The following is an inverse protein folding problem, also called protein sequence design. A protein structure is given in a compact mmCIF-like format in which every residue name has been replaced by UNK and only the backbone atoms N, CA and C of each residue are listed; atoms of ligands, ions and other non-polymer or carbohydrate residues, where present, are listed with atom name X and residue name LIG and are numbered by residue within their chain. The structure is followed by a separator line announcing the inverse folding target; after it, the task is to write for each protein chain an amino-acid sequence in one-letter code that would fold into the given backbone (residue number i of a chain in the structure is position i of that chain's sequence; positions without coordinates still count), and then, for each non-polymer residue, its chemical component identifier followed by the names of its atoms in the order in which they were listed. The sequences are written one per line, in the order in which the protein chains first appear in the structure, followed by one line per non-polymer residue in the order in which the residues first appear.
data_IF_848591571176
#
_entry.id   IF_848591571176
#
_cell.length_a   1.000
_cell.length_b   1.000
_cell.length_c   1.000
_cell.angle_alpha   90.00
_cell.angle_beta   90.00
_cell.angle_gamma   90.00
#
_symmetry.space_group_name_H-M   'P 1'
#
loop_
_entity.id
_entity.type
_entity.pdbx_description
1 polymer ?
#
# COMPACT_ATOMS: atom_id res chain seq x y z
N UNK A 1 44.65 -88.31 -27.85
CA UNK A 1 44.13 -89.40 -28.37
C UNK A 1 42.30 -89.65 -27.62
N UNK A 2 41.74 -88.61 -28.23
CA UNK A 2 40.36 -89.13 -28.16
C UNK A 2 39.77 -90.42 -27.65
N UNK A 3 38.85 -90.20 -26.65
CA UNK A 3 37.63 -91.08 -26.95
C UNK A 3 36.23 -90.45 -26.80
N UNK A 4 35.83 -90.73 -27.85
CA UNK A 4 34.29 -89.98 -27.86
C UNK A 4 33.42 -90.58 -26.88
N UNK A 5 32.55 -90.20 -26.28
CA UNK A 5 31.03 -91.56 -25.70
C UNK A 5 30.11 -90.18 -26.07
N UNK A 6 29.21 -90.82 -26.71
CA UNK A 6 27.60 -90.50 -26.51
C UNK A 6 27.03 -89.86 -25.61
N UNK A 7 25.72 -88.73 -26.40
CA UNK A 7 25.29 -88.33 -24.83
C UNK A 7 23.81 -89.45 -24.78
N UNK A 8 23.14 -89.46 -23.04
CA UNK A 8 21.92 -90.01 -23.05
C UNK A 8 20.76 -89.16 -23.33
N UNK A 9 19.61 -89.69 -23.99
CA UNK A 9 18.65 -89.15 -24.04
C UNK A 9 17.59 -88.35 -23.45
N UNK A 10 17.03 -87.39 -24.41
CA UNK A 10 16.67 -85.99 -23.52
C UNK A 10 15.26 -86.36 -23.23
N UNK A 11 14.62 -86.48 -21.93
CA UNK A 11 13.55 -86.66 -21.40
C UNK A 11 12.62 -85.23 -22.09
N UNK A 12 11.08 -85.90 -22.22
CA UNK A 12 9.89 -85.00 -22.99
C UNK A 12 9.30 -84.28 -21.58
N UNK A 13 9.08 -83.00 -21.86
CA UNK A 13 8.76 -82.74 -20.67
C UNK A 13 6.82 -82.74 -20.55
N UNK A 14 6.30 -83.35 -19.58
CA UNK A 14 5.21 -83.43 -19.29
C UNK A 14 4.13 -82.26 -19.63
N UNK A 15 2.86 -81.77 -19.95
CA UNK A 15 1.78 -81.16 -20.22
C UNK A 15 1.32 -80.48 -18.65
N UNK A 16 2.18 -79.75 -18.20
CA UNK A 16 1.16 -79.00 -16.55
C UNK A 16 0.10 -77.96 -17.76
N UNK A 17 -0.84 -77.85 -17.39
CA UNK A 17 -2.08 -76.80 -17.48
C UNK A 17 -2.15 -75.79 -16.05
N UNK A 18 -1.15 -74.71 -16.32
CA UNK A 18 -1.49 -73.53 -15.59
C UNK A 18 -2.59 -72.29 -16.39
N UNK A 19 -3.72 -72.45 -15.78
CA UNK A 19 -4.86 -71.71 -16.09
C UNK A 19 -4.37 -70.62 -14.67
N UNK A 20 -4.40 -68.69 -15.66
CA UNK A 20 -4.53 -67.70 -14.89
C UNK A 20 -3.75 -67.13 -13.90
N UNK A 21 -2.86 -66.54 -13.71
CA UNK A 21 -2.43 -65.59 -13.41
C UNK A 21 -2.06 -64.40 -14.17
N UNK A 22 -2.77 -63.70 -14.84
CA UNK A 22 -2.55 -62.39 -15.51
C UNK A 22 -3.70 -61.33 -15.09
N UNK A 23 -4.49 -61.19 -13.81
CA UNK A 23 -5.21 -60.55 -13.35
C UNK A 23 -4.94 -59.61 -12.05
N UNK A 24 -3.48 -60.27 -11.23
CA UNK A 24 -2.97 -59.34 -10.31
C UNK A 24 -2.73 -58.15 -10.10
N UNK A 25 -1.81 -58.29 -11.71
CA UNK A 25 -0.90 -56.65 -11.30
C UNK A 25 -1.85 -55.50 -12.65
N UNK A 26 -2.75 -55.90 -12.96
CA UNK A 26 -2.99 -55.15 -13.92
C UNK A 26 -4.68 -54.47 -13.00
N UNK A 27 -4.93 -55.09 -12.19
CA UNK A 27 -5.76 -54.61 -10.90
C UNK A 27 -5.42 -53.81 -9.77
N UNK A 28 -3.68 -53.73 -9.75
CA UNK A 28 -3.15 -52.81 -9.21
C UNK A 28 -2.34 -51.46 -9.41
N UNK A 29 -2.00 -51.82 -10.84
CA UNK A 29 -1.92 -50.78 -11.79
C UNK A 29 -2.92 -49.59 -11.89
N UNK A 30 -4.16 -50.06 -12.05
CA UNK A 30 -5.09 -49.36 -12.18
C UNK A 30 -5.83 -48.39 -10.82
N UNK A 31 -5.85 -49.39 -9.79
CA UNK A 31 -5.84 -48.24 -8.28
C UNK A 31 -4.84 -47.82 -7.97
N UNK A 32 -3.65 -47.30 -8.59
CA UNK A 32 -2.43 -46.60 -8.23
C UNK A 32 -2.96 -45.48 -9.35
N UNK A 33 -3.45 -45.65 -10.13
CA UNK A 33 -3.73 -44.92 -11.11
C UNK A 33 -5.14 -43.85 -11.28
N UNK A 34 -6.30 -44.76 -10.40
CA UNK A 34 -7.00 -43.89 -9.58
C UNK A 34 -6.78 -43.38 -8.43
N UNK A 35 -5.99 -43.83 -7.68
CA UNK A 35 -5.59 -42.75 -6.37
C UNK A 35 -5.08 -41.30 -6.83
N UNK A 36 -4.42 -41.32 -7.93
CA UNK A 36 -3.18 -40.54 -8.40
C UNK A 36 -4.12 -39.45 -9.20
N UNK A 37 -5.30 -39.69 -9.64
CA UNK A 37 -6.35 -39.15 -10.74
C UNK A 37 -7.44 -38.02 -9.37
N UNK A 38 -7.95 -38.94 -8.64
CA UNK A 38 -8.85 -38.66 -7.06
C UNK A 38 -8.18 -37.66 -6.32
N UNK A 39 -6.51 -37.99 -6.41
CA UNK A 39 -5.80 -37.25 -5.35
C UNK A 39 -5.37 -36.02 -5.31
N UNK A 40 -5.17 -36.05 -7.45
CA UNK A 40 -5.21 -34.61 -8.28
C UNK A 40 -6.48 -33.49 -8.00
N UNK A 41 -7.43 -34.30 -8.37
CA UNK A 41 -8.87 -33.67 -8.06
C UNK A 41 -9.35 -33.00 -6.67
N UNK A 42 -8.28 -33.37 -5.99
CA UNK A 42 -8.74 -32.66 -4.48
C UNK A 42 -7.48 -31.89 -3.39
N UNK A 43 -7.34 -31.81 -4.71
CA UNK A 43 -5.95 -30.19 -4.75
C UNK A 43 -6.72 -29.37 -5.76
N UNK A 44 -7.51 -29.78 -6.41
CA UNK A 44 -7.94 -28.20 -7.18
C UNK A 44 -9.08 -27.57 -6.52
N UNK A 45 -10.08 -28.08 -5.58
CA UNK A 45 -11.22 -27.19 -4.67
C UNK A 45 -11.21 -26.51 -3.62
N UNK A 46 -9.64 -26.11 -3.16
CA UNK A 46 -9.55 -25.88 -1.35
C UNK A 46 -8.12 -24.79 -1.48
N UNK A 47 -8.30 -24.08 -2.80
CA UNK A 47 -8.03 -22.48 -2.46
C UNK A 47 -9.00 -21.82 -2.53
N UNK A 48 -9.23 -21.47 -0.73
CA UNK A 48 -9.86 -20.11 -0.97
C UNK A 48 -9.14 -18.86 -1.68
N UNK A 49 -10.01 -18.50 -2.64
CA UNK A 49 -8.77 -17.44 -3.47
C UNK A 49 -9.16 -16.05 -2.05
N UNK A 50 -7.37 -15.67 -1.59
CA UNK A 50 -7.55 -14.31 -1.44
C UNK A 50 -8.25 -13.61 -2.11
N UNK A 51 -9.27 -12.49 -1.79
CA UNK A 51 -9.96 -11.46 -2.30
C UNK A 51 -8.69 -11.11 -3.00
N UNK A 52 -9.82 -10.96 -4.51
CA UNK A 52 -9.25 -9.74 -5.49
C UNK A 52 -8.60 -9.19 -5.43
N UNK A 53 -7.55 -9.22 -4.79
CA UNK A 53 -6.13 -8.24 -4.66
C UNK A 53 -6.49 -7.65 -6.08
N UNK A 54 -6.47 -6.27 -5.78
CA UNK A 54 -6.91 -5.17 -6.94
C UNK A 54 -5.33 -5.02 -7.14
N UNK A 55 -4.97 -5.43 -8.47
CA UNK A 55 -3.63 -5.15 -8.93
C UNK A 55 -3.25 -3.91 -9.78
N UNK A 56 -2.06 -3.47 -10.05
CA UNK A 56 -1.75 -1.98 -10.54
C UNK A 56 -2.65 -1.75 -11.65
N UNK A 57 -3.39 -2.37 -12.39
CA UNK A 57 -4.49 -2.08 -13.63
C UNK A 57 -5.90 -1.67 -13.07
N UNK A 58 -6.43 -1.25 -11.93
CA UNK A 58 -7.93 -1.07 -11.39
C UNK A 58 -7.95 0.10 -10.80
N UNK A 59 -8.77 0.89 -11.73
CA UNK A 59 -9.03 2.15 -11.26
C UNK A 59 -9.50 2.14 -9.81
N UNK A 60 -9.09 3.45 -9.08
CA UNK A 60 -9.94 3.81 -7.65
C UNK A 60 -10.81 5.12 -8.24
N UNK A 61 -11.60 4.98 -7.70
CA UNK A 61 -12.14 6.29 -6.93
C UNK A 61 -13.64 6.37 -6.20
N UNK A 62 -12.79 7.07 -4.75
CA UNK A 62 -14.05 7.50 -3.51
C UNK A 62 -14.35 8.66 -3.45
N UNK A 63 -15.71 9.00 -3.56
CA UNK A 63 -16.16 10.42 -3.06
C UNK A 63 -16.84 10.31 -1.98
N UNK A 64 -16.48 9.72 -1.06
CA UNK A 64 -17.16 9.52 0.25
C UNK A 64 -18.14 9.82 0.49
N UNK A 65 -19.60 9.32 -0.22
CA UNK A 65 -21.05 9.36 -0.60
C UNK A 65 -20.93 8.27 0.77
N UNK A 66 -22.08 8.99 1.53
CA UNK A 66 -22.39 7.98 2.63
C UNK A 66 -23.36 9.25 3.67
N UNK A 67 -24.03 8.55 4.25
CA UNK A 67 -24.81 8.97 5.52
C UNK A 67 -23.90 9.73 6.30
N UNK A 68 -23.97 10.77 7.47
CA UNK A 68 -23.57 11.68 8.15
C UNK A 68 -23.62 10.74 9.50
N UNK A 69 -21.65 11.05 9.67
CA UNK A 69 -21.85 9.94 11.11
C UNK A 69 -21.50 8.61 10.64
N UNK A 70 -21.60 7.92 9.47
CA UNK A 70 -21.20 7.00 9.10
C UNK A 70 -19.87 6.58 8.64
N UNK A 71 -19.06 5.32 8.47
CA UNK A 71 -17.76 4.65 8.92
C UNK A 71 -17.55 4.69 6.77
N UNK A 72 -16.24 5.34 6.36
CA UNK A 72 -15.65 4.85 5.31
C UNK A 72 -15.70 3.57 5.01
N UNK A 73 -16.01 3.45 3.37
CA UNK A 73 -16.51 1.83 2.89
C UNK A 73 -14.98 0.84 3.24
N UNK A 74 -15.87 0.24 4.15
CA UNK A 74 -14.54 -1.06 4.84
C UNK A 74 -13.94 -1.95 3.90
N UNK A 75 -14.75 -1.89 2.79
CA UNK A 75 -13.96 -2.88 1.79
C UNK A 75 -12.58 -1.76 0.79
N UNK A 76 -12.63 -0.59 1.12
CA UNK A 76 -11.61 -0.15 0.66
C UNK A 76 -10.42 0.42 2.39
N UNK A 77 -11.24 1.18 2.62
CA UNK A 77 -10.24 1.65 4.10
C UNK A 77 -10.78 0.96 5.59
N UNK A 78 -9.38 1.06 6.49
CA UNK A 78 -9.45 0.23 7.64
C UNK A 78 -8.92 1.66 7.97
N UNK A 79 -9.96 1.63 9.88
CA UNK A 79 -9.52 2.87 10.69
C UNK A 79 -8.41 1.93 11.34
N UNK A 80 -7.41 3.05 11.94
CA UNK A 80 -6.63 2.26 12.73
C UNK A 80 -6.57 3.33 13.81
N UNK A 81 -6.80 2.23 15.17
CA UNK A 81 -6.97 2.89 16.60
C UNK A 81 -5.63 2.81 17.42
N UNK A 82 -5.51 3.64 18.56
CA UNK A 82 -4.46 3.37 19.18
C UNK A 82 -3.75 4.80 19.47
N UNK A 83 -3.08 4.71 20.75
CA UNK A 83 -1.80 6.33 20.91
C UNK A 83 -0.63 5.23 21.31
N UNK A 84 0.12 6.00 22.08
CA UNK A 84 1.65 5.68 22.36
C UNK A 84 2.46 6.11 21.28
N UNK A 85 1.83 7.24 20.39
CA UNK A 85 3.17 8.02 20.00
C UNK A 85 3.69 7.59 18.48
N UNK A 86 3.28 6.18 18.40
CA UNK A 86 3.80 6.43 16.56
C UNK A 86 4.61 6.27 15.99
N UNK A 87 5.91 6.17 16.79
CA UNK A 87 7.50 6.76 16.41
C UNK A 87 7.79 8.15 16.50
N UNK A 88 7.19 9.05 16.76
CA UNK A 88 7.13 10.17 16.69
C UNK A 88 6.41 11.22 18.05
N UNK A 89 6.31 10.41 18.89
CA UNK A 89 6.17 10.93 20.24
C UNK A 89 4.93 11.80 20.33
N UNK A 90 3.89 11.46 19.07
CA UNK A 90 2.71 12.14 19.16
C UNK A 90 1.72 11.57 20.21
N UNK A 91 0.64 12.55 20.85
CA UNK A 91 0.05 12.66 22.14
C UNK A 91 -1.42 12.05 22.17
N UNK A 92 -2.05 11.94 20.75
CA UNK A 92 -3.46 11.45 20.19
C UNK A 92 -3.51 10.20 20.65
N UNK A 93 -4.76 9.58 21.23
CA UNK A 93 -4.87 8.17 20.69
C UNK A 93 -6.16 8.34 19.78
N UNK A 94 -5.68 7.42 18.43
CA UNK A 94 -6.57 7.40 17.63
C UNK A 94 -7.38 6.67 17.86
N UNK A 95 -8.88 7.11 17.26
CA UNK A 95 -10.29 6.38 17.41
C UNK A 95 -11.32 6.37 16.55
N UNK A 96 -12.30 5.54 16.48
CA UNK A 96 -12.63 5.43 15.67
C UNK A 96 -14.36 6.16 15.07
N UNK A 97 -14.66 7.07 16.14
CA UNK A 97 -15.51 7.96 16.21
C UNK A 97 -14.52 9.08 15.53
N UNK A 98 -13.65 9.32 15.58
CA UNK A 98 -12.91 10.91 14.83
C UNK A 98 -12.93 10.26 13.43
N UNK A 99 -13.25 9.57 12.95
CA UNK A 99 -13.19 8.83 11.34
C UNK A 99 -14.55 8.91 10.81
N UNK A 100 -15.15 10.36 10.11
CA UNK A 100 -16.63 9.54 9.51
C UNK A 100 -16.61 9.91 8.37
N UNK A 101 -18.06 10.13 7.49
CA UNK A 101 -18.48 10.72 6.36
C UNK A 101 -19.48 11.81 7.06
N UNK A 102 -19.28 13.22 6.40
CA UNK A 102 -19.68 14.30 6.68
C UNK A 102 -21.42 14.37 6.06
N UNK A 103 -22.00 13.10 5.28
CA UNK A 103 -23.14 13.28 4.99
C UNK A 103 -23.35 14.10 3.63
N UNK A 104 -22.32 14.66 3.28
CA UNK A 104 -22.02 15.79 1.66
C UNK A 104 -21.31 15.38 0.93
N UNK A 105 -20.53 14.41 1.13
CA UNK A 105 -19.85 13.92 0.16
C UNK A 105 -18.41 13.57 0.70
N UNK A 106 -18.02 14.05 1.81
CA UNK A 106 -16.76 13.68 2.15
C UNK A 106 -16.55 13.13 3.21
N UNK A 107 -15.03 12.46 3.58
CA UNK A 107 -14.61 11.70 4.52
C UNK A 107 -14.05 13.29 5.77
N UNK A 108 -14.31 13.24 7.01
CA UNK A 108 -13.41 13.85 8.13
C UNK A 108 -12.95 13.43 9.02
N UNK A 109 -11.58 13.55 9.66
CA UNK A 109 -10.66 13.35 10.46
C UNK A 109 -10.72 14.38 11.23
N UNK A 110 -11.67 14.33 12.48
CA UNK A 110 -11.33 15.09 13.42
C UNK A 110 -10.44 14.85 14.93
N UNK A 111 -9.48 15.84 14.83
CA UNK A 111 -8.63 15.93 16.10
C UNK A 111 -9.74 16.50 17.02
N UNK A 112 -9.74 16.16 18.05
CA UNK A 112 -9.79 16.99 19.63
C UNK A 112 -8.98 17.46 20.69
N UNK A 113 -8.73 18.23 20.61
CA UNK A 113 -7.39 18.84 22.05
C UNK A 113 -8.22 19.36 23.28
N UNK A 114 -8.35 18.86 24.28
CA UNK A 114 -9.13 19.05 25.53
C UNK A 114 -8.54 20.32 26.24
N UNK A 115 -9.08 21.61 26.16
CA UNK A 115 -8.44 22.90 27.09
C UNK A 115 -8.03 22.64 28.28
N UNK A 116 -8.64 21.30 28.69
CA UNK A 116 -8.48 21.28 30.51
C UNK A 116 -7.05 20.24 30.39
N UNK A 117 -6.60 19.77 29.45
CA UNK A 117 -5.11 19.18 29.31
C UNK A 117 -5.72 17.54 29.17
N UNK A 118 -6.68 17.45 28.96
CA UNK A 118 -7.07 15.60 29.00
C UNK A 118 -6.23 15.15 27.50
N UNK A 119 -5.97 13.91 27.54
CA UNK A 119 -5.66 13.28 25.86
C UNK A 119 -6.47 13.57 24.73
N UNK A 120 -5.38 14.14 23.51
CA UNK A 120 -5.96 14.72 22.44
C UNK A 120 -6.79 13.15 22.08
N UNK A 121 -8.08 13.24 21.04
CA UNK A 121 -8.33 12.50 19.88
C UNK A 121 -8.17 12.72 18.30
N UNK A 122 -8.10 11.72 17.60
CA UNK A 122 -7.90 11.89 16.31
C UNK A 122 -7.89 10.62 15.48
N UNK A 123 -8.51 11.15 13.97
CA UNK A 123 -8.27 10.38 12.71
C UNK A 123 -7.58 9.56 12.61
N UNK A 124 -7.15 8.21 12.34
CA UNK A 124 -6.27 7.82 10.45
C UNK A 124 -6.62 6.73 10.59
N UNK A 125 -6.50 6.46 9.07
CA UNK A 125 -7.17 5.54 8.65
C UNK A 125 -6.08 4.88 7.48
N UNK A 126 -6.03 4.32 6.79
CA UNK A 126 -5.29 3.11 5.63
C UNK A 126 -6.19 2.14 4.79
N UNK A 127 -5.57 2.06 3.74
CA UNK A 127 -6.31 1.16 2.74
C UNK A 127 -5.24 -0.52 2.70
N UNK A 128 -4.40 -0.38 3.66
CA UNK A 128 -3.44 -1.51 3.99
C UNK A 128 -3.96 -3.05 3.94
N UNK A 129 -3.71 -3.69 3.14
CA UNK A 129 -4.37 -5.42 3.19
C UNK A 129 -6.08 -5.04 2.23
N UNK A 130 -6.47 -3.87 1.68
CA UNK A 130 -7.41 -4.00 1.33
C UNK A 130 -7.43 -3.40 -0.63
N UNK A 131 -6.39 -2.15 -0.36
CA UNK A 131 -6.33 -1.79 -1.84
C UNK A 131 -4.62 -1.46 -1.73
N UNK A 132 -4.37 -0.96 -2.84
CA UNK A 132 -2.56 -0.86 -3.21
C UNK A 132 -2.64 -0.22 -4.34
N UNK A 133 -1.83 0.94 -4.03
CA UNK A 133 -1.17 1.62 -5.27
C UNK A 133 0.68 1.41 -5.80
N UNK A 134 0.21 1.08 -7.51
CA UNK A 134 1.38 0.62 -7.63
C UNK A 134 1.97 1.47 -8.28
N UNK A 135 2.05 1.57 -9.81
CA UNK A 135 2.49 2.85 -10.83
C UNK A 135 1.29 3.31 -11.02
N UNK A 136 1.65 4.89 -11.75
CA UNK A 136 0.18 5.74 -12.35
C UNK A 136 0.40 6.59 -10.80
N UNK A 137 -1.15 7.49 -11.06
CA UNK A 137 -0.87 8.65 -10.51
C UNK A 137 -2.36 8.43 -9.75
N UNK A 138 -1.98 8.74 -7.94
CA UNK A 138 -2.65 9.12 -7.23
C UNK A 138 -3.28 10.31 -6.76
N UNK A 139 -4.49 11.05 -6.44
CA UNK A 139 -4.66 12.13 -6.86
C UNK A 139 -5.98 12.26 -5.00
N UNK A 140 -5.80 13.01 -4.43
CA UNK A 140 -6.98 13.25 -3.10
C UNK A 140 -7.29 14.86 -3.35
N UNK A 141 -7.92 15.69 -3.09
CA UNK A 141 -9.00 16.69 -2.99
C UNK A 141 -8.65 16.99 -1.39
N UNK A 142 -8.53 17.78 -0.26
CA UNK A 142 -8.28 17.98 0.71
C UNK A 142 -8.29 19.33 0.95
N UNK A 143 -8.90 19.68 2.29
CA UNK A 143 -8.68 20.31 2.78
C UNK A 143 -8.05 20.34 4.73
N UNK A 144 -6.46 20.94 4.48
CA UNK A 144 -6.24 20.51 5.42
C UNK A 144 -6.36 21.55 7.25
N UNK A 145 -6.41 21.45 8.27
CA UNK A 145 -6.38 21.58 9.25
C UNK A 145 -5.08 22.60 9.52
N UNK A 146 -5.41 23.87 10.34
CA UNK A 146 -3.63 24.65 10.98
C UNK A 146 -3.90 24.77 11.90
N UNK A 147 -2.86 24.37 12.71
CA UNK A 147 -3.23 25.08 14.56
C UNK A 147 -1.46 24.02 15.07
N UNK A 148 -1.27 25.19 15.90
CA UNK A 148 0.25 24.72 16.66
C UNK A 148 -0.27 22.77 17.45
N UNK A 149 0.85 22.21 17.19
CA UNK A 149 0.33 20.84 17.82
C UNK A 149 -0.03 20.06 16.75
N UNK A 150 -0.43 20.60 15.68
CA UNK A 150 -1.48 19.46 14.62
C UNK A 150 0.10 19.20 13.48
N UNK A 151 -0.49 18.19 12.89
CA UNK A 151 0.04 17.12 11.98
C UNK A 151 -0.72 16.42 10.88
N UNK A 152 -1.00 17.43 9.68
CA UNK A 152 -2.48 16.71 9.03
C UNK A 152 -1.18 15.94 8.09
N UNK A 153 -1.54 14.97 7.62
CA UNK A 153 -0.47 13.99 6.61
C UNK A 153 -1.68 13.39 5.39
N UNK A 154 -1.52 13.35 4.21
CA UNK A 154 -1.79 11.75 3.78
C UNK A 154 -0.22 11.51 2.50
N UNK A 155 -0.20 10.57 2.55
CA UNK A 155 1.18 9.39 2.79
C UNK A 155 1.04 8.38 2.92
N UNK A 156 2.13 7.45 2.17
CA UNK A 156 2.22 6.30 1.38
C UNK A 156 2.96 5.22 2.19
N UNK A 157 2.76 4.07 2.29
CA UNK A 157 3.62 3.21 3.08
C UNK A 157 3.43 1.88 2.15
N UNK A 158 4.82 1.13 1.98
CA UNK A 158 4.97 -0.02 1.22
C UNK A 158 4.28 -1.14 1.88
N UNK A 159 3.66 -2.44 0.85
CA UNK A 159 2.81 -2.87 1.39
C UNK A 159 3.60 -4.02 2.36
N UNK A 160 4.83 -4.17 1.86
CA UNK A 160 5.76 -5.25 2.61
C UNK A 160 6.13 -4.78 4.23
N UNK A 161 5.64 -3.67 4.26
CA UNK A 161 5.69 -3.22 6.00
C UNK A 161 5.87 -4.23 6.77
N UNK A 162 4.63 -5.04 7.00
CA UNK A 162 4.77 -5.99 7.40
C UNK A 162 5.28 -7.01 7.63
N UNK A 163 6.36 -7.31 6.75
CA UNK A 163 7.23 -8.15 6.49
C UNK A 163 8.96 -7.84 6.25
N UNK A 164 8.86 -6.88 6.16
CA UNK A 164 10.54 -6.25 5.59
C UNK A 164 10.58 -4.88 6.50
N UNK A 165 9.21 -4.77 7.33
CA UNK A 165 9.57 -3.61 8.24
C UNK A 165 9.53 -2.07 7.45
N UNK A 166 9.79 -0.98 8.42
CA UNK A 166 10.39 0.57 7.81
C UNK A 166 12.08 0.28 8.02
N UNK A 167 12.63 1.10 7.38
CA UNK A 167 12.21 2.07 6.11
C UNK A 167 12.49 1.06 4.76
N UNK A 168 12.53 -0.14 5.16
CA UNK A 168 12.84 -1.27 4.27
C UNK A 168 11.67 -1.40 3.10
N UNK A 169 10.65 -1.15 3.44
CA UNK A 169 9.22 -1.16 2.83
C UNK A 169 9.20 0.40 1.78
N UNK A 170 9.63 1.07 2.20
CA UNK A 170 9.32 2.51 1.56
C UNK A 170 8.74 3.62 2.10
N UNK A 171 8.37 4.68 2.19
CA UNK A 171 7.49 6.05 2.70
C UNK A 171 7.07 6.97 1.93
N UNK A 172 6.27 7.21 1.41
CA UNK A 172 6.15 8.53 0.33
C UNK A 172 5.35 9.26 1.30
N UNK A 173 5.61 10.42 1.67
CA UNK A 173 4.64 11.40 2.17
C UNK A 173 4.34 12.80 1.28
N UNK A 174 3.25 12.48 0.63
CA UNK A 174 2.99 13.39 -0.57
C UNK A 174 2.52 14.98 0.51
N UNK A 175 2.03 14.73 1.22
CA UNK A 175 2.05 16.15 1.92
C UNK A 175 1.83 16.27 3.55
N UNK A 176 2.66 16.98 4.29
CA UNK A 176 2.87 17.06 5.55
C UNK A 176 2.43 18.49 5.78
N UNK A 177 2.11 18.83 7.39
CA UNK A 177 2.05 20.62 7.25
C UNK A 177 1.84 20.85 9.48
N UNK A 178 3.14 20.39 9.57
CA UNK A 178 3.67 20.79 11.03
C UNK A 178 3.17 22.10 11.23
N UNK A 179 2.49 22.50 12.54
CA UNK A 179 1.47 23.67 13.11
C UNK A 179 1.00 24.62 11.86
N UNK A 180 1.86 24.92 10.59
CA UNK A 180 0.68 25.57 9.76
C UNK A 180 0.86 25.40 8.36
N UNK A 181 -0.25 25.44 7.42
CA UNK A 181 -0.62 25.37 5.69
C UNK A 181 0.22 26.24 5.09
N UNK A 182 0.97 27.23 5.49
CA UNK A 182 1.46 28.03 4.73
C UNK A 182 3.00 27.74 4.27
N UNK A 183 3.30 26.62 4.86
CA UNK A 183 4.50 25.45 4.18
C UNK A 183 4.10 24.41 4.20
N UNK A 184 4.13 23.56 2.53
CA UNK A 184 3.87 22.22 2.78
C UNK A 184 5.36 21.62 2.57
N UNK A 185 5.14 20.08 3.18
CA UNK A 185 6.49 19.34 3.48
C UNK A 185 6.51 17.90 2.82
N UNK A 186 7.36 17.27 1.93
CA UNK A 186 7.14 16.19 1.24
C UNK A 186 8.29 15.06 1.64
N UNK A 187 8.19 14.49 1.73
CA UNK A 187 9.39 13.35 2.13
C UNK A 187 9.38 11.78 1.14
N UNK A 188 10.81 11.65 0.77
CA UNK A 188 10.77 9.93 0.36
C UNK A 188 11.74 9.12 1.69
N UNK A 189 11.29 8.57 2.03
CA UNK A 189 12.01 7.45 2.70
C UNK A 189 12.47 6.32 2.80
N UNK A 190 13.38 5.71 2.82
CA UNK A 190 14.05 4.51 2.06
C UNK A 190 15.24 3.87 3.22
N UNK A 191 16.06 2.61 2.53
CA UNK A 191 17.15 2.28 3.61
C UNK A 191 18.20 2.47 2.71
N UNK A 192 19.14 2.83 3.88
CA UNK A 192 20.72 2.48 4.42
C UNK A 192 21.33 1.30 4.40
N UNK A 193 20.10 0.76 5.28
CA UNK A 193 20.69 -0.60 5.78
C UNK A 193 19.72 -1.57 6.01
N UNK A 194 19.73 -2.23 7.42
CA UNK A 194 18.22 -3.00 7.96
C UNK A 194 17.51 -2.37 9.08
N UNK A 195 17.75 -1.50 9.54
CA UNK A 195 17.91 -0.57 10.09
C UNK A 195 17.92 1.14 10.04
N UNK A 196 18.46 1.63 9.31
CA UNK A 196 19.04 2.84 9.22
C UNK A 196 18.27 3.50 7.29
N UNK A 197 18.19 4.46 7.94
CA UNK A 197 17.10 5.09 6.45
C UNK A 197 17.91 6.45 6.27
N UNK A 198 17.41 6.54 4.75
CA UNK A 198 18.18 7.92 3.99
C UNK A 198 16.55 8.34 3.76
N UNK A 199 16.30 9.69 3.77
CA UNK A 199 15.58 11.11 3.89
C UNK A 199 15.80 11.89 2.80
N UNK A 200 14.93 12.14 1.55
CA UNK A 200 14.86 13.11 0.64
C UNK A 200 13.69 13.94 0.70
N UNK A 201 14.19 15.38 1.22
CA UNK A 201 13.29 16.15 1.88
C UNK A 201 13.05 17.32 1.08
N UNK A 202 11.98 17.72 0.70
CA UNK A 202 11.37 19.37 0.22
C UNK A 202 10.38 19.61 0.96
N UNK A 203 10.80 21.08 0.96
CA UNK A 203 9.26 22.18 1.78
C UNK A 203 9.20 23.13 0.78
N UNK A 204 7.77 23.79 0.65
CA UNK A 204 7.42 24.53 -0.40
C UNK A 204 6.74 25.42 0.30
N UNK A 205 7.06 26.98 -0.24
CA UNK A 205 6.40 27.96 0.85
C UNK A 205 4.88 28.09 -0.30
N UNK A 206 3.71 28.42 0.30
CA UNK A 206 2.14 27.71 -0.56
C UNK A 206 2.03 29.51 -0.71
N UNK A 207 1.16 29.74 -1.62
CA UNK A 207 0.66 31.27 -1.81
C UNK A 207 -0.46 32.00 -0.64
N UNK A 208 -1.21 30.58 -0.84
CA UNK A 208 -2.02 31.05 0.57
C UNK A 208 -2.29 29.68 1.43
N UNK A 209 -2.36 29.45 2.37
CA UNK A 209 -2.14 28.64 3.72
C UNK A 209 -3.15 27.73 2.94
N UNK A 210 -2.76 26.19 2.84
CA UNK A 210 -3.58 25.00 2.53
C UNK A 210 -4.89 25.26 3.37
N UNK A 211 -5.27 25.69 4.87
CA UNK A 211 -6.67 25.27 5.26
C UNK A 211 -7.75 26.73 4.77
N UNK A 212 -7.26 27.26 3.61
CA UNK A 212 -8.41 28.15 3.59
C UNK A 212 -9.13 27.44 2.36
N UNK A 213 -8.95 26.65 1.52
CA UNK A 213 -9.78 25.72 0.32
C UNK A 213 -9.48 24.48 0.51
N UNK A 214 -9.83 23.85 -0.29
CA UNK A 214 -9.67 21.86 -0.45
C UNK A 214 -8.72 22.53 -1.65
N UNK A 215 -7.20 21.64 -1.93
CA UNK A 215 -6.35 21.65 -3.22
C UNK A 215 -6.41 19.95 -3.24
N UNK A 216 -5.41 20.08 -4.52
CA UNK A 216 -5.41 18.44 -4.95
C UNK A 216 -4.19 18.14 -4.99
N UNK A 217 -3.95 17.18 -4.19
CA UNK A 217 -2.53 16.49 -3.56
C UNK A 217 -1.98 15.41 -4.64
N UNK A 218 -1.00 15.05 -5.45
CA UNK A 218 -0.81 14.19 -6.49
C UNK A 218 0.10 13.73 -6.44
N UNK A 219 0.35 12.44 -6.28
CA UNK A 219 1.32 12.00 -6.54
C UNK A 219 1.61 10.68 -7.69
N UNK A 220 2.44 11.01 -8.57
CA UNK A 220 2.90 9.90 -9.79
C UNK A 220 4.10 9.36 -9.37
N UNK A 221 3.64 7.58 -9.50
CA UNK A 221 4.92 7.10 -9.71
C UNK A 221 4.77 6.05 -10.67
N UNK A 222 6.28 6.68 -11.48
CA UNK A 222 6.93 5.34 -12.69
C UNK A 222 8.35 4.72 -11.80
N UNK A 223 8.24 3.77 -13.18
CA UNK A 223 9.49 3.16 -12.67
C UNK A 223 10.67 4.08 -12.44
N UNK A 224 11.58 3.89 -11.53
CA UNK A 224 12.38 4.83 -11.01
C UNK A 224 12.58 6.30 -10.84
N UNK A 225 11.44 6.90 -10.76
CA UNK A 225 10.92 8.41 -10.53
C UNK A 225 10.08 8.55 -9.71
N UNK A 226 9.73 9.57 -8.44
CA UNK A 226 8.39 10.03 -7.83
C UNK A 226 8.23 11.27 -8.08
N UNK A 227 7.00 11.59 -8.43
CA UNK A 227 6.78 12.81 -8.80
C UNK A 227 5.06 13.73 -8.05
N UNK A 228 5.49 14.68 -6.88
CA UNK A 228 4.84 15.10 -6.43
C UNK A 228 3.81 16.59 -6.55
N UNK A 229 3.25 16.79 -6.70
CA UNK A 229 2.21 17.95 -6.95
C UNK A 229 0.97 18.16 -5.97
N UNK A 230 0.94 19.80 -6.09
CA UNK A 230 0.24 20.14 -5.52
C UNK A 230 -0.47 21.68 -6.41
N UNK A 231 -2.36 21.13 -6.62
CA UNK A 231 -2.99 22.04 -7.61
C UNK A 231 -1.93 22.27 -8.98
N UNK A 232 -1.52 20.56 -9.19
CA UNK A 232 -0.86 20.56 -10.56
C UNK A 232 0.45 21.15 -10.99
N UNK A 233 1.34 21.69 -9.61
CA UNK A 233 2.21 22.68 -9.65
C UNK A 233 3.40 21.50 -8.70
N UNK A 234 4.48 21.16 -9.71
CA UNK A 234 5.32 20.19 -8.93
C UNK A 234 5.93 20.64 -7.96
N UNK A 235 6.12 20.04 -6.66
CA UNK A 235 6.45 20.79 -5.33
C UNK A 235 7.78 19.64 -5.20
N UNK A 236 7.92 18.34 -5.69
CA UNK A 236 8.96 17.66 -5.51
C UNK A 236 9.35 16.55 -6.18
N UNK A 237 10.12 15.98 -7.23
CA UNK A 237 10.79 15.70 -8.19
C UNK A 237 11.72 15.00 -8.14
N UNK A 238 11.44 13.26 -7.76
CA UNK A 238 12.93 12.65 -7.29
C UNK A 238 13.00 11.29 -8.76
N UNK A 239 14.31 11.24 -9.24
CA UNK A 239 14.77 9.67 -9.64
C UNK A 239 15.50 8.67 -8.62
N UNK A 240 15.86 8.09 -9.16
CA UNK A 240 16.21 6.79 -8.63
C UNK A 240 17.61 6.73 -7.98
N UNK A 241 18.66 8.29 -8.82
CA UNK A 241 19.89 8.42 -8.99
C UNK A 241 20.04 9.33 -8.19
N UNK A 242 19.28 10.18 -7.75
CA UNK A 242 18.97 10.98 -6.51
C UNK A 242 19.24 10.27 -5.03
N UNK A 243 18.93 9.16 -5.01
CA UNK A 243 18.91 8.69 -3.74
C UNK A 243 20.22 8.29 -3.33
N UNK A 244 20.84 9.02 -2.22
CA UNK A 244 22.12 9.09 -1.36
C UNK A 244 22.63 7.57 -1.10
N UNK A 245 24.57 7.25 -1.24
CA UNK A 245 24.57 6.00 -1.34
C UNK A 245 25.17 6.06 0.08
N UNK A 246 24.97 4.80 0.75
CA UNK A 246 24.58 2.97 0.27
C UNK A 246 22.84 2.94 0.20
N UNK A 247 22.26 4.26 -0.36
CA UNK A 247 20.73 4.15 -0.12
C UNK A 247 20.23 3.41 -1.32
N UNK A 248 18.73 2.62 -0.70
CA UNK A 248 18.47 1.99 -2.57
C UNK A 248 17.04 2.44 -2.30
N UNK A 249 16.73 2.96 -3.28
CA UNK A 249 15.14 2.76 -4.40
C UNK A 249 14.93 1.68 -3.65
N UNK A 250 13.36 2.18 -3.39
CA UNK A 250 12.47 0.78 -2.85
C UNK A 250 10.74 1.42 -3.23
N UNK A 251 10.88 2.04 -4.30
CA UNK A 251 9.42 2.65 -4.26
C UNK A 251 8.78 1.95 -5.80
N UNK A 252 9.34 0.57 -6.58
CA UNK A 252 9.04 0.30 -7.50
C UNK A 252 8.17 -0.47 -6.42
N UNK A 253 8.10 -1.24 -5.30
CA UNK A 253 7.13 -1.91 -4.75
C UNK A 253 5.45 -1.62 -4.52
N UNK A 254 4.34 -2.21 -4.31
CA UNK A 254 3.30 -1.09 -4.37
C UNK A 254 3.19 -0.92 -2.76
N UNK A 255 2.41 -0.06 -2.72
CA UNK A 255 2.29 0.77 -1.50
C UNK A 255 0.76 1.29 -0.91
N UNK A 256 0.50 0.82 0.39
CA UNK A 256 -1.60 1.67 0.32
C UNK A 256 -1.36 2.64 0.87
N UNK A 257 -2.44 3.84 0.84
CA UNK A 257 -2.70 5.30 1.59
C UNK A 257 -3.40 5.20 2.78
N UNK A 258 -2.47 6.11 3.32
CA UNK A 258 -2.68 6.76 4.47
C UNK A 258 -3.16 8.09 4.44
N UNK A 259 -4.45 8.24 5.50
CA UNK A 259 -4.32 9.65 5.72
C UNK A 259 -4.62 9.67 7.71
N UNK A 260 -3.68 10.59 8.10
CA UNK A 260 -4.02 10.75 10.01
C UNK A 260 -3.89 12.29 9.68
N UNK A 261 -4.25 12.21 11.13
CA UNK A 261 -4.33 13.73 11.63
C UNK A 261 -3.63 14.26 12.91
N UNK A 262 -2.31 14.13 13.26
CA UNK A 262 -1.57 13.50 14.22
C UNK A 262 -1.39 15.39 15.32
N UNK A 263 -1.64 14.38 16.27
CA UNK A 263 -1.71 15.75 17.91
C UNK A 263 -0.73 15.81 18.30
N UNK A 264 0.01 16.90 18.47
CA UNK A 264 1.58 16.89 18.99
C UNK A 264 2.86 15.42 18.61
N UNK A 265 4.18 15.77 19.29
CA UNK A 265 5.23 14.99 18.50
C UNK A 265 6.16 16.05 18.12
N UNK A 266 7.10 14.99 18.08
CA UNK A 266 8.38 15.83 17.73
C UNK A 266 8.83 16.57 17.08
N UNK A 267 8.15 16.62 15.68
CA UNK A 267 8.22 17.79 14.41
C UNK A 267 6.71 18.89 15.35
N UNK A 268 5.57 18.71 15.10
CA UNK A 268 4.97 19.90 15.21
C UNK A 268 5.15 20.35 17.06
N UNK A 269 5.67 19.68 17.68
CA UNK A 269 5.54 19.99 19.09
C UNK A 269 4.31 20.16 19.76
N UNK A 270 4.28 20.36 21.24
CA UNK A 270 3.13 19.78 22.01
C UNK A 270 2.24 20.94 21.59
N UNK A 271 0.29 21.14 21.63
CA UNK A 271 -0.61 21.81 21.54
C UNK A 271 -0.30 22.86 22.38
N UNK A 272 -0.74 24.30 22.44
CA UNK A 272 -1.16 25.60 22.96
C UNK A 272 -1.88 25.60 23.48
N UNK A 273 -1.90 27.12 24.09
CA UNK A 273 -3.39 27.92 24.24
C UNK A 273 -3.83 28.58 22.57
N UNK A 274 -3.35 28.86 21.52
CA UNK A 274 -3.42 29.22 20.27
C UNK A 274 -4.07 27.29 19.28
N UNK A 275 -3.98 26.33 19.90
CA UNK A 275 -4.24 25.11 19.45
C UNK A 275 -6.03 25.38 19.29
N UNK A 276 -6.87 24.67 18.12
CA UNK A 276 -7.88 25.02 18.63
C UNK A 276 -8.67 23.79 19.19
N UNK A 277 -9.48 23.75 19.92
CA UNK A 277 -9.99 22.48 20.70
C UNK A 277 -10.23 21.35 19.57
N UNK A 278 -11.05 21.72 18.86
CA UNK A 278 -11.49 21.04 17.81
C UNK A 278 -10.82 21.40 16.04
N UNK A 279 -10.42 20.65 15.58
CA UNK A 279 -9.43 20.33 13.97
C UNK A 279 -9.80 19.64 13.07
N UNK A 280 -10.29 19.59 12.07
CA UNK A 280 -10.79 19.09 11.03
C UNK A 280 -10.14 18.52 9.47
N UNK A 281 -9.38 17.18 9.33
CA UNK A 281 -8.84 17.07 7.91
C UNK A 281 -9.79 16.79 6.88
N UNK A 282 -10.47 17.31 6.02
CA UNK A 282 -11.49 17.07 5.37
C UNK A 282 -11.00 16.34 3.64
N UNK A 283 -11.66 14.96 3.66
CA UNK A 283 -11.34 14.49 2.74
C UNK A 283 -12.60 14.47 1.35
N UNK A 284 -12.53 15.37 0.34
CA UNK A 284 -13.43 15.42 -1.05
C UNK A 284 -13.51 13.95 -1.44
N UNK A 285 -12.29 13.76 -2.11
CA UNK A 285 -12.50 12.36 -2.51
C UNK A 285 -11.07 12.12 -2.75
N UNK A 286 -10.35 10.67 -3.59
CA UNK A 286 -9.64 9.83 -3.83
C UNK A 286 -9.48 9.76 -5.02
N UNK A 287 -9.11 9.57 -6.26
CA UNK A 287 -8.55 8.76 -7.30
C UNK A 287 -7.12 8.22 -7.71
N UNK A 288 -7.29 7.00 -8.18
CA UNK A 288 -6.24 6.20 -8.53
C UNK A 288 -6.41 6.10 -10.57
N UNK A 289 -5.40 6.41 -11.18
CA UNK A 289 -5.36 6.58 -12.55
C UNK A 289 -4.02 5.40 -12.37
N UNK A 290 -3.94 3.99 -12.73
CA UNK A 290 -2.98 3.45 -13.27
C UNK A 290 -2.05 3.87 -14.53
N UNK A 291 -0.64 3.42 -14.09
CA UNK A 291 0.79 4.04 -15.45
C UNK A 291 0.35 3.63 -16.64
N UNK A 292 -0.38 3.02 -17.22
CA UNK A 292 -1.24 2.42 -18.94
C UNK A 292 -2.04 3.56 -19.03
N UNK A 293 -2.32 4.32 -18.14
CA UNK A 293 -3.47 5.53 -18.86
C UNK A 293 -3.56 7.05 -18.37
N UNK A 294 -2.06 6.97 -17.96
CA UNK A 294 -1.59 8.80 -17.43
C UNK A 294 -0.85 8.87 -19.34
N UNK A 295 -0.57 8.19 -19.74
CA UNK A 295 0.02 8.42 -20.93
C UNK A 295 1.49 8.72 -20.41
N UNK A 296 2.92 9.18 -21.08
CA UNK A 296 4.22 9.53 -21.12
C UNK A 296 4.44 10.56 -20.76
N UNK A 297 4.25 11.45 -20.46
CA UNK A 297 3.94 12.47 -20.33
C UNK A 297 3.84 12.94 -18.18
N UNK A 298 4.59 13.23 -17.63
CA UNK A 298 4.46 13.30 -15.99
C UNK A 298 3.94 14.60 -15.83
N UNK A 299 3.32 14.77 -14.47
CA UNK A 299 2.43 16.00 -13.72
C UNK A 299 3.76 17.23 -14.02
N UNK A 300 3.17 18.02 -14.50
CA UNK A 300 3.94 19.35 -14.26
C UNK A 300 5.02 19.69 -15.58
N UNK A 301 4.76 18.71 -16.00
CA UNK A 301 5.69 18.98 -17.80
C UNK A 301 4.68 19.93 -19.00
N UNK A 302 4.87 20.90 -18.97
CA UNK A 302 4.30 22.10 -19.87
C UNK A 302 5.20 22.54 -21.18
N UNK A 303 4.76 21.58 -21.90
CA UNK A 303 5.78 21.48 -23.50
C UNK A 303 5.18 23.01 -24.13
N UNK A 304 6.22 23.77 -24.33
CA UNK A 304 5.61 25.32 -25.39
C UNK A 304 5.11 24.52 -26.33
N UNK A 305 4.12 25.52 -27.17
CA UNK A 305 3.84 25.52 -28.55
C UNK A 305 4.76 24.36 -29.64
N UNK A 306 5.79 24.22 -29.31
CA UNK A 306 6.75 23.91 -30.10
C UNK A 306 7.21 22.54 -29.69
N UNK A 307 6.67 21.78 -28.38
CA UNK A 307 7.18 20.21 -28.11
C UNK A 307 8.47 20.15 -27.27
N UNK A 308 8.90 21.40 -26.95
CA UNK A 308 10.11 21.41 -25.97
C UNK A 308 9.60 21.85 -24.33
N UNK A 309 10.61 20.75 -23.69
CA UNK A 309 10.20 20.56 -22.51
C UNK A 309 11.19 22.19 -21.99
N UNK A 310 10.03 22.90 -20.64
CA UNK A 310 10.49 24.14 -19.95
C UNK A 310 11.51 23.95 -19.08
#
# INVERSE_FOLDING_TARGET
MTMTTSPPPVPTPAAGRVRRRRLGWALLAAIVVLALVLGGLWWFTGFSFPGQRYTDSTRLFDDFDGAAGSEPNPDVWSIQTGGGGWGNEELQEYTEDAVALDGDGALVLTATVPADGGTPTSGRLTTQGKWSFGYGRLSARIKLPDGQGLLPAFWLLGDKVTTVGWPAAGEIDIVETPNTTTRSAHHLHGPTGASDHWALNEGVDMPVPLSQDFHVYTVEKRPGRVIIAIDDQVVMDVEEWDVPLPGRWVFDDPTHALFSLAVGGNWPGDPDSTTPETSEMVIDWISYTPADQIGETPIGTTYDDTGAER
#
